data_IF_055411423612
#
_entry.id   IF_055411423612
#
_cell.length_a   1.000
_cell.length_b   1.000
_cell.length_c   1.000
_cell.angle_alpha   90.00
_cell.angle_beta   90.00
_cell.angle_gamma   90.00
#
_symmetry.space_group_name_H-M   'P 1'
#
loop_
_entity.id
_entity.type
_entity.pdbx_description
1 polymer ?
#
# COMPACT_ATOMS: atom_id res chain seq x y z
N UNK A 1 36.90 -58.48 0.61
CA UNK A 1 35.48 -57.98 -0.42
C UNK A 1 34.34 -57.64 1.07
N UNK A 2 34.08 -57.78 1.67
CA UNK A 2 33.26 -56.96 2.80
C UNK A 2 32.93 -55.85 3.14
N UNK A 3 34.56 -54.75 3.30
CA UNK A 3 34.54 -53.02 3.33
C UNK A 3 34.20 -53.01 2.42
N UNK A 4 34.38 -52.57 1.10
CA UNK A 4 33.97 -51.66 0.31
C UNK A 4 32.23 -51.35 -0.02
N UNK A 5 31.25 -52.90 0.10
CA UNK A 5 30.25 -52.35 0.15
C UNK A 5 29.76 -52.24 1.54
N UNK A 6 30.48 -51.90 2.32
CA UNK A 6 30.05 -51.28 3.78
C UNK A 6 30.42 -49.44 3.71
N UNK A 7 31.16 -49.19 3.22
CA UNK A 7 32.02 -47.96 3.09
C UNK A 7 30.77 -47.36 2.24
N UNK A 8 30.50 -47.93 1.04
CA UNK A 8 29.40 -47.11 -0.14
C UNK A 8 27.83 -47.28 0.37
N UNK A 9 27.78 -48.05 1.68
CA UNK A 9 26.06 -48.25 2.13
C UNK A 9 25.69 -47.04 3.49
N UNK A 10 27.16 -47.03 3.58
CA UNK A 10 26.89 -46.00 4.75
C UNK A 10 27.37 -44.68 4.23
N UNK A 11 27.68 -44.49 2.98
CA UNK A 11 27.88 -43.10 2.55
C UNK A 11 27.04 -42.77 1.81
N UNK A 12 26.41 -43.65 1.17
CA UNK A 12 24.30 -43.40 0.72
C UNK A 12 23.61 -43.17 1.56
N UNK A 13 23.75 -43.29 2.64
CA UNK A 13 22.74 -43.43 3.78
C UNK A 13 23.25 -42.08 4.30
N UNK A 14 24.42 -41.64 4.30
CA UNK A 14 24.96 -40.18 4.83
C UNK A 14 24.07 -39.24 3.61
N UNK A 15 24.16 -38.87 2.45
CA UNK A 15 23.99 -38.94 1.01
C UNK A 15 22.04 -38.70 1.70
N UNK A 16 21.19 -39.70 1.76
CA UNK A 16 20.42 -39.44 1.84
C UNK A 16 20.12 -38.60 3.22
N UNK A 17 20.55 -38.52 4.36
CA UNK A 17 20.11 -37.89 5.41
C UNK A 17 20.51 -36.50 5.36
N UNK A 18 21.37 -36.21 4.49
CA UNK A 18 21.92 -34.53 3.99
C UNK A 18 21.02 -34.48 3.36
N UNK A 19 20.20 -35.43 2.10
CA UNK A 19 19.18 -34.96 1.17
C UNK A 19 17.75 -34.79 2.41
N UNK A 20 17.67 -35.60 3.28
CA UNK A 20 16.26 -35.24 3.74
C UNK A 20 16.62 -34.16 4.69
N UNK A 21 17.76 -33.69 5.40
CA UNK A 21 17.56 -32.53 5.98
C UNK A 21 17.93 -31.12 5.08
N UNK A 22 18.11 -31.06 3.54
CA UNK A 22 18.04 -29.98 3.02
C UNK A 22 16.69 -29.78 2.47
N UNK A 23 15.71 -30.56 2.45
CA UNK A 23 14.73 -30.70 1.95
C UNK A 23 13.81 -30.38 2.86
N UNK A 24 13.66 -30.68 4.39
CA UNK A 24 13.00 -29.95 5.95
C UNK A 24 13.83 -28.42 5.78
N UNK A 25 15.09 -28.25 5.40
CA UNK A 25 15.27 -26.67 5.77
C UNK A 25 14.83 -26.07 4.56
N UNK A 26 15.06 -26.20 3.53
CA UNK A 26 13.56 -25.67 2.03
C UNK A 26 12.30 -25.69 2.74
N UNK A 27 12.09 -26.58 3.08
CA UNK A 27 10.06 -26.41 3.80
C UNK A 27 10.17 -25.30 4.20
N UNK A 28 11.44 -25.65 5.36
CA UNK A 28 10.82 -24.51 6.67
C UNK A 28 10.86 -23.25 6.18
N UNK A 29 12.29 -23.14 5.33
CA UNK A 29 12.09 -21.43 4.99
C UNK A 29 11.47 -20.63 4.01
N UNK A 30 11.17 -21.94 3.16
CA UNK A 30 9.70 -21.51 1.96
C UNK A 30 8.59 -21.47 2.87
N UNK A 31 8.05 -22.10 3.69
CA UNK A 31 6.70 -21.73 4.55
C UNK A 31 6.82 -20.70 5.54
N UNK A 32 7.80 -20.59 6.02
CA UNK A 32 8.08 -19.10 6.98
C UNK A 32 8.19 -17.70 5.94
N UNK A 33 8.80 -18.01 4.62
CA UNK A 33 9.13 -16.77 3.84
C UNK A 33 7.24 -16.65 3.32
N UNK A 34 7.26 -17.77 3.17
CA UNK A 34 5.25 -17.55 2.21
C UNK A 34 4.27 -17.18 3.74
N UNK A 35 5.12 -17.67 5.01
CA UNK A 35 4.39 -16.56 5.74
C UNK A 35 3.87 -15.60 6.04
N UNK A 36 5.20 -14.47 6.26
CA UNK A 36 5.25 -13.93 6.24
C UNK A 36 5.60 -12.58 5.73
N UNK A 37 5.47 -13.25 4.50
CA UNK A 37 4.50 -12.56 3.02
C UNK A 37 3.27 -12.18 2.93
N UNK A 38 2.30 -13.74 3.12
CA UNK A 38 1.36 -13.62 3.46
C UNK A 38 0.61 -12.96 4.70
N UNK A 39 1.34 -12.72 5.62
CA UNK A 39 1.06 -12.16 6.33
C UNK A 39 0.85 -10.58 6.12
N UNK A 40 2.26 -10.25 5.37
CA UNK A 40 2.51 -8.73 5.27
C UNK A 40 1.57 -7.99 4.12
N UNK A 41 1.50 -8.95 2.90
CA UNK A 41 0.27 -8.74 2.07
C UNK A 41 -0.99 -8.32 2.16
N UNK A 42 -1.35 -8.60 3.15
CA UNK A 42 -2.69 -7.69 3.59
C UNK A 42 -2.31 -6.86 5.56
N UNK A 43 -1.61 -7.01 5.78
CA UNK A 43 -1.40 -6.23 7.09
C UNK A 43 -0.59 -4.94 6.96
N UNK A 44 -0.15 -4.70 5.35
CA UNK A 44 0.83 -3.73 5.19
C UNK A 44 0.36 -2.39 5.74
N UNK A 45 1.14 -1.76 6.90
CA UNK A 45 0.46 -0.42 7.20
C UNK A 45 0.22 0.74 6.40
N UNK A 46 -0.24 1.80 6.63
CA UNK A 46 0.56 2.88 5.90
C UNK A 46 1.40 3.54 5.63
N UNK A 47 2.11 4.19 4.99
CA UNK A 47 3.49 4.27 5.07
C UNK A 47 3.78 5.68 6.31
N UNK A 48 2.64 6.34 7.06
CA UNK A 48 3.00 7.36 7.48
C UNK A 48 1.75 6.94 8.27
N UNK A 49 1.59 7.73 9.80
CA UNK A 49 0.58 7.67 10.75
C UNK A 49 -0.05 9.39 11.02
N UNK A 50 -1.16 9.34 10.84
CA UNK A 50 -1.41 10.56 10.80
C UNK A 50 -2.20 11.56 9.64
N UNK A 51 -2.15 12.55 9.06
CA UNK A 51 -2.93 13.03 8.02
C UNK A 51 -1.97 12.93 6.80
N UNK A 52 -0.40 12.15 6.72
CA UNK A 52 0.52 12.27 5.92
C UNK A 52 0.28 13.36 4.88
N UNK A 53 1.14 12.97 4.00
CA UNK A 53 1.48 13.57 2.76
C UNK A 53 0.43 13.17 1.38
N UNK A 54 -0.43 14.17 0.65
CA UNK A 54 -1.05 14.09 -0.65
C UNK A 54 0.15 14.17 -1.55
N UNK A 55 0.07 13.39 -2.58
CA UNK A 55 1.45 12.70 -3.67
C UNK A 55 -0.11 12.59 -4.92
N UNK A 56 0.23 13.95 -5.52
CA UNK A 56 -0.63 13.36 -7.18
C UNK A 56 0.48 12.44 -7.79
N UNK A 57 -0.16 11.37 -8.32
CA UNK A 57 0.47 10.28 -9.28
C UNK A 57 -0.30 10.22 -10.56
N UNK A 58 0.25 10.27 -11.95
CA UNK A 58 -0.50 9.85 -13.11
C UNK A 58 -0.07 8.40 -13.35
N UNK A 59 -0.93 7.58 -13.32
CA UNK A 59 -1.23 6.40 -14.21
C UNK A 59 -2.04 6.10 -15.72
N UNK A 60 -1.20 5.52 -16.41
CA UNK A 60 -1.57 5.41 -17.84
C UNK A 60 -1.89 3.75 -18.00
N UNK A 61 -2.42 3.76 -18.53
CA UNK A 61 -3.22 2.14 -19.47
C UNK A 61 -2.37 1.50 -19.78
N UNK A 62 -1.10 1.74 -20.33
CA UNK A 62 0.02 1.03 -20.45
C UNK A 62 1.29 0.72 -19.48
N UNK A 63 1.04 1.12 -18.28
CA UNK A 63 2.04 0.78 -17.21
C UNK A 63 1.09 -1.05 -16.86
N UNK A 64 2.19 -1.48 -16.36
CA UNK A 64 1.83 -2.93 -15.38
C UNK A 64 1.41 -2.91 -14.09
N UNK A 65 1.20 -3.62 -13.24
CA UNK A 65 1.31 -3.96 -12.15
C UNK A 65 2.24 -4.00 -11.33
N UNK A 66 3.29 -4.10 -11.93
CA UNK A 66 4.61 -3.59 -11.02
C UNK A 66 5.25 -2.34 -11.74
N UNK A 67 4.76 -1.71 -12.88
CA UNK A 67 5.04 -0.12 -13.01
C UNK A 67 4.45 0.22 -12.10
N UNK A 68 3.01 0.14 -11.91
CA UNK A 68 2.11 1.31 -10.80
C UNK A 68 2.94 0.78 -9.37
N UNK A 69 3.26 -0.39 -9.00
CA UNK A 69 3.82 -0.60 -7.72
C UNK A 69 5.26 -0.03 -7.74
N UNK A 70 6.10 0.58 -8.95
CA UNK A 70 7.28 0.67 -8.69
C UNK A 70 6.92 2.30 -8.37
N UNK A 71 6.32 3.02 -9.34
CA UNK A 71 5.76 4.52 -9.44
C UNK A 71 5.24 4.83 -7.85
N UNK A 72 4.36 3.92 -7.22
CA UNK A 72 3.82 4.79 -6.01
C UNK A 72 5.30 4.18 -4.91
N UNK A 73 6.21 3.33 -4.79
CA UNK A 73 7.30 3.60 -4.17
C UNK A 73 8.22 4.39 -4.48
N UNK A 74 8.14 4.92 -5.48
CA UNK A 74 9.68 6.08 -6.04
C UNK A 74 8.55 7.26 -5.13
N UNK A 75 7.42 7.46 -5.09
CA UNK A 75 6.46 8.21 -4.78
C UNK A 75 6.50 8.44 -3.00
N UNK A 76 6.72 7.48 -2.48
CA UNK A 76 6.39 6.90 -1.03
C UNK A 76 5.17 6.58 -0.73
N UNK A 77 4.46 6.67 -1.51
CA UNK A 77 3.35 6.16 -0.92
C UNK A 77 3.26 4.72 -0.47
N UNK A 78 4.14 3.69 -0.91
CA UNK A 78 4.07 2.64 -0.42
C UNK A 78 5.76 1.95 -0.11
N UNK A 79 5.59 1.27 0.36
CA UNK A 79 7.11 0.93 0.97
C UNK A 79 7.64 -0.31 0.42
N UNK A 80 7.21 -1.31 -0.09
CA UNK A 80 8.03 -1.94 -1.19
C UNK A 80 6.62 -2.03 -2.90
N UNK A 81 7.05 -1.51 -3.79
CA UNK A 81 6.24 -1.45 -4.63
C UNK A 81 6.15 -3.03 -5.34
N UNK A 82 6.56 -3.77 -4.77
CA UNK A 82 6.50 -5.65 -5.66
C UNK A 82 5.46 -6.04 -5.03
N UNK A 83 5.34 -5.84 -3.24
CA UNK A 83 4.19 -6.07 -2.50
C UNK A 83 2.58 -5.39 -2.72
N UNK A 84 3.33 -4.00 -3.21
CA UNK A 84 1.57 -3.58 -3.80
C UNK A 84 0.97 -4.28 -5.23
N UNK A 85 2.54 -4.23 -5.95
CA UNK A 85 2.04 -5.22 -7.13
C UNK A 85 1.68 -6.60 -7.14
N UNK A 86 1.84 -7.50 -5.86
CA UNK A 86 1.35 -8.63 -5.63
C UNK A 86 0.07 -8.34 -5.17
N UNK A 87 -0.21 -7.47 -4.09
CA UNK A 87 -1.34 -7.08 -3.68
C UNK A 87 -2.39 -6.60 -4.75
N UNK A 88 -2.45 -5.64 -5.63
CA UNK A 88 -3.35 -5.34 -6.64
C UNK A 88 -3.74 -6.41 -7.31
N UNK A 89 -2.19 -7.16 -8.16
CA UNK A 89 -2.71 -8.56 -8.99
C UNK A 89 -3.72 -9.34 -8.53
N UNK A 90 -3.93 -9.84 -6.94
CA UNK A 90 -4.41 -10.50 -5.96
C UNK A 90 -5.95 -9.85 -5.84
N UNK A 91 -5.80 -8.65 -5.55
CA UNK A 91 -7.53 -8.24 -5.13
C UNK A 91 -8.22 -7.72 -6.25
N UNK A 92 -9.46 -7.67 -5.88
CA UNK A 92 -10.55 -7.53 -6.66
C UNK A 92 -11.03 -6.56 -7.68
N UNK A 93 -9.66 -5.23 -6.81
CA UNK A 93 -9.70 -3.86 -7.84
C UNK A 93 -9.71 -3.61 -8.64
N UNK A 94 -8.35 -4.87 -9.18
CA UNK A 94 -7.64 -4.93 -10.56
C UNK A 94 -8.38 -4.61 -11.84
N UNK A 95 -9.76 -5.45 -11.64
CA UNK A 95 -10.61 -5.27 -13.14
C UNK A 95 -11.32 -3.95 -12.93
N UNK A 96 -11.29 -3.30 -12.34
CA UNK A 96 -12.25 -2.07 -12.17
C UNK A 96 -11.08 -0.60 -12.02
N UNK A 97 -10.25 -0.71 -12.14
CA UNK A 97 -9.00 0.68 -12.05
C UNK A 97 -8.87 0.84 -13.48
N UNK A 98 -8.76 2.35 -13.44
CA UNK A 98 -8.81 3.59 -14.79
C UNK A 98 -7.74 4.23 -14.71
N UNK A 99 -7.19 3.94 -15.62
CA UNK A 99 -5.71 4.91 -16.00
C UNK A 99 -6.69 6.81 -15.97
N UNK A 100 -5.66 7.40 -14.89
CA UNK A 100 -6.11 8.59 -14.42
C UNK A 100 -5.46 9.28 -13.75
N UNK A 101 -5.22 10.40 -13.21
CA UNK A 101 -4.46 11.30 -12.16
C UNK A 101 -5.06 11.02 -10.72
N UNK A 102 -4.28 10.77 -9.98
CA UNK A 102 -4.80 10.49 -8.49
C UNK A 102 -4.12 11.23 -7.46
N UNK A 103 -5.01 11.97 -6.51
CA UNK A 103 -4.30 12.12 -5.59
C UNK A 103 -4.14 11.44 -4.13
N UNK A 104 -3.06 10.74 -3.58
CA UNK A 104 -2.91 9.46 -2.36
C UNK A 104 -2.04 10.18 -1.75
N UNK A 105 -2.48 9.98 -0.27
CA UNK A 105 -1.77 10.06 0.77
C UNK A 105 -1.32 9.11 0.95
N UNK A 106 0.11 9.05 1.92
CA UNK A 106 0.86 8.31 2.08
C UNK A 106 0.20 7.55 3.84
N UNK A 107 -0.70 8.29 4.16
CA UNK A 107 -1.41 8.16 5.29
C UNK A 107 -2.00 6.71 5.04
N UNK A 108 -2.69 6.65 3.72
CA UNK A 108 -3.43 5.27 2.77
C UNK A 108 -2.84 4.28 3.06
N UNK A 109 -3.32 3.27 3.29
CA UNK A 109 -3.04 1.67 3.07
C UNK A 109 -3.07 1.45 1.86
N UNK A 110 -2.16 0.53 1.10
CA UNK A 110 -2.00 -0.09 -0.05
C UNK A 110 -3.05 -0.66 -0.62
N UNK A 111 -4.27 -0.95 0.02
CA UNK A 111 -6.07 -1.13 0.04
C UNK A 111 -6.70 -0.15 -0.38
N UNK A 112 -7.01 0.58 0.20
CA UNK A 112 -7.72 1.82 0.02
C UNK A 112 -6.89 2.95 -1.30
N UNK A 113 -5.62 2.66 -1.54
CA UNK A 113 -5.23 3.49 -2.34
C UNK A 113 -6.27 2.51 -3.87
N UNK A 114 -6.06 1.48 -3.74
CA UNK A 114 -6.30 0.54 -4.89
C UNK A 114 -7.89 0.88 -5.09
N UNK A 115 -8.81 1.22 -4.10
CA UNK A 115 -10.15 1.65 -3.63
C UNK A 115 -10.57 2.41 -4.31
N UNK A 116 -9.73 3.90 -4.36
CA UNK A 116 -9.48 5.15 -5.23
C UNK A 116 -9.71 5.01 -6.48
N UNK A 117 -8.23 4.41 -6.98
CA UNK A 117 -7.84 3.98 -8.28
C UNK A 117 -8.92 3.04 -8.96
N UNK A 118 -9.52 2.36 -8.42
CA UNK A 118 -10.89 1.69 -9.03
C UNK A 118 -12.12 2.53 -8.65
N UNK A 119 -12.42 3.67 -8.41
CA UNK A 119 -13.38 4.64 -8.03
C UNK A 119 -14.51 4.38 -7.39
N UNK A 120 -13.91 3.19 -6.33
CA UNK A 120 -15.44 2.81 -5.20
C UNK A 120 -15.12 4.16 -3.93
N UNK A 121 -13.88 4.80 -3.80
CA UNK A 121 -13.86 6.33 -2.68
C UNK A 121 -13.93 7.28 -3.52
N UNK A 122 -14.80 8.30 -3.66
CA UNK A 122 -14.98 9.53 -3.59
C UNK A 122 -13.78 10.06 -3.24
N UNK A 123 -12.79 10.39 -3.87
CA UNK A 123 -11.76 11.09 -3.68
C UNK A 123 -11.88 12.59 -2.54
N UNK A 124 -10.74 12.15 -1.86
CA UNK A 124 -11.06 12.98 -0.72
C UNK A 124 -10.58 14.40 -0.74
N UNK A 125 -11.68 15.22 -1.89
CA UNK A 125 -11.37 16.30 -1.97
C UNK A 125 -11.84 17.31 -0.77
N UNK A 126 -10.28 17.42 0.07
CA UNK A 126 -10.43 18.32 1.06
C UNK A 126 -11.04 19.60 0.30
N UNK A 127 -11.93 19.84 0.10
CA UNK A 127 -12.71 21.95 0.18
C UNK A 127 -11.58 22.88 0.59
N UNK A 128 -11.07 22.61 -0.57
CA UNK A 128 -10.22 23.86 -0.18
C UNK A 128 -10.81 25.21 -0.07
N UNK A 129 -11.39 25.69 0.90
CA UNK A 129 -11.92 27.02 1.46
C UNK A 129 -11.51 28.13 1.01
N UNK A 130 -11.69 28.41 -0.28
CA UNK A 130 -11.96 29.54 -0.75
C UNK A 130 -12.28 30.95 0.08
N UNK A 131 -11.83 31.22 0.76
CA UNK A 131 -11.66 32.18 1.87
C UNK A 131 -11.84 33.66 0.57
N UNK A 132 -12.45 33.66 -0.27
CA UNK A 132 -12.98 34.97 -1.08
C UNK A 132 -13.87 36.19 -0.57
N UNK A 133 -12.77 36.80 0.47
CA UNK A 133 -13.81 38.03 1.57
C UNK A 133 -12.98 39.70 0.91
N UNK A 134 -13.82 39.48 -0.37
CA UNK A 134 -13.27 41.01 -0.96
C UNK A 134 -14.07 41.83 -0.50
N UNK A 135 -13.02 42.79 0.41
CA UNK A 135 -13.39 43.67 1.43
C UNK A 135 -14.16 45.00 0.59
N UNK A 136 -15.38 45.44 0.48
CA UNK A 136 -15.66 46.54 -0.19
C UNK A 136 -17.39 46.75 0.75
N UNK A 137 -16.81 48.07 1.73
CA UNK A 137 -17.84 48.91 2.10
C UNK A 137 -19.03 49.08 1.36
N UNK A 138 -20.00 49.61 2.92
CA UNK A 138 -20.68 50.47 2.89
C UNK A 138 -22.23 50.05 2.78
N UNK A 139 -23.63 50.46 3.09
CA UNK A 139 -23.68 51.49 3.85
C UNK A 139 -25.42 51.19 4.74
N UNK A 140 -26.23 51.70 5.81
CA UNK A 140 -26.84 52.23 6.63
C UNK A 140 -27.66 50.98 7.00
N UNK A 141 -28.55 50.95 8.01
CA UNK A 141 -29.58 52.24 9.00
C UNK A 141 -29.50 52.12 10.36
N UNK A 142 -29.46 53.21 11.19
CA UNK A 142 -30.48 53.40 12.23
C UNK A 142 -30.78 53.03 13.05
N UNK A 143 -30.04 53.69 14.31
CA UNK A 143 -30.53 53.64 16.07
C UNK A 143 -32.27 53.49 15.93
N UNK A 144 -32.70 53.17 16.98
CA UNK A 144 -32.57 54.23 18.08
C UNK A 144 -32.56 53.61 19.52
N UNK A 145 -32.16 54.37 20.60
CA UNK A 145 -32.08 53.91 22.24
C UNK A 145 -33.39 53.81 22.79
N UNK A 146 -33.36 53.34 23.98
CA UNK A 146 -33.86 53.86 25.64
C UNK A 146 -33.43 52.90 26.17
N UNK A 147 -32.32 53.11 27.31
CA UNK A 147 -32.74 54.06 28.80
C UNK A 147 -33.63 52.99 29.49
N UNK A 148 -33.07 51.97 30.73
CA UNK A 148 -32.99 52.61 31.88
C UNK A 148 -32.02 51.89 33.06
N UNK A 149 -31.77 52.19 33.58
CA UNK A 149 -30.72 51.78 35.46
C UNK A 149 -30.87 50.35 35.75
N UNK A 150 -30.51 50.19 36.65
CA UNK A 150 -29.99 50.56 37.98
C UNK A 150 -28.42 49.63 37.64
#
# INVERSE_FOLDING_TARGET
MKTANLAGAVLGTILKVVFVVVVIYLVYTGASTCYDYGYRIFTEPAVSAGEGRKITVTLTSDMSATEIGTVMQEKGLVRDGRLFALQYLLSEYKKDWKPGTYELSTAMTAEEMMEVMAGQTESTEEESVETIDNGSALTGETQPLETVAQ
#
